data_IF_879874794627
#
_entry.id   IF_879874794627
#
_cell.length_a   1.000
_cell.length_b   1.000
_cell.length_c   1.000
_cell.angle_alpha   90.00
_cell.angle_beta   90.00
_cell.angle_gamma   90.00
#
_symmetry.space_group_name_H-M   'P 1'
#
loop_
_entity.id
_entity.type
_entity.pdbx_description
1 polymer ?
#
# COMPACT_ATOMS: atom_id res chain seq x y z
N UNK A 1 -11.28 79.49 -30.09
CA UNK A 1 -10.58 79.06 -28.84
C UNK A 1 -11.62 78.34 -28.16
N UNK A 2 -12.17 76.84 -29.27
CA UNK A 2 -13.54 76.25 -28.53
C UNK A 2 -13.95 74.84 -29.61
N UNK A 3 -13.04 73.73 -30.15
CA UNK A 3 -12.81 72.68 -30.37
C UNK A 3 -12.10 71.73 -30.47
N UNK A 4 -10.75 71.68 -29.33
CA UNK A 4 -9.79 71.02 -28.79
C UNK A 4 -10.45 70.09 -27.72
N UNK A 5 -11.12 70.53 -27.02
CA UNK A 5 -11.86 69.57 -25.64
C UNK A 5 -12.42 68.53 -26.21
N UNK A 6 -13.40 68.81 -27.01
CA UNK A 6 -13.79 67.53 -27.21
C UNK A 6 -13.16 66.39 -27.89
N UNK A 7 -12.59 66.60 -28.41
CA UNK A 7 -11.49 65.28 -29.26
C UNK A 7 -10.63 65.09 -27.82
N UNK A 8 -9.69 65.33 -27.24
CA UNK A 8 -9.25 65.08 -26.08
C UNK A 8 -10.07 64.08 -25.06
N UNK A 9 -11.25 64.77 -24.47
CA UNK A 9 -11.97 64.10 -24.02
C UNK A 9 -12.66 62.10 -24.69
N UNK A 10 -12.82 62.36 -26.14
CA UNK A 10 -13.32 60.70 -26.43
C UNK A 10 -12.11 60.07 -26.94
N UNK A 11 -10.71 60.67 -26.93
CA UNK A 11 -9.83 60.15 -27.29
C UNK A 11 -9.05 59.40 -25.57
N UNK A 12 -9.37 59.91 -24.54
CA UNK A 12 -9.14 59.96 -23.22
C UNK A 12 -9.97 58.72 -22.76
N UNK A 13 -11.47 58.51 -23.31
CA UNK A 13 -12.12 57.46 -22.57
C UNK A 13 -12.29 56.34 -23.88
N UNK A 14 -12.08 56.59 -25.03
CA UNK A 14 -11.66 55.25 -25.95
C UNK A 14 -10.13 54.59 -25.18
N UNK A 15 -9.00 55.22 -24.95
CA UNK A 15 -7.57 54.84 -24.47
C UNK A 15 -8.16 54.37 -23.14
N UNK A 16 -8.72 54.58 -21.69
CA UNK A 16 -9.49 54.34 -20.92
C UNK A 16 -10.07 52.78 -20.60
N UNK A 17 -10.87 52.74 -21.63
CA UNK A 17 -12.10 51.38 -21.93
C UNK A 17 -11.12 50.41 -22.73
N UNK A 18 -10.20 50.74 -23.69
CA UNK A 18 -9.04 49.66 -24.34
C UNK A 18 -8.10 49.37 -23.34
N UNK A 19 -7.73 49.96 -22.23
CA UNK A 19 -7.15 49.43 -21.23
C UNK A 19 -7.78 49.06 -20.01
N UNK A 20 -8.99 48.82 -19.80
CA UNK A 20 -9.75 48.12 -19.05
C UNK A 20 -10.08 46.81 -19.61
N UNK A 21 -10.62 46.63 -21.10
CA UNK A 21 -10.89 45.53 -21.93
C UNK A 21 -9.39 44.84 -21.90
N UNK A 22 -8.25 45.15 -22.04
CA UNK A 22 -7.02 44.54 -22.35
C UNK A 22 -6.58 43.95 -20.21
N UNK A 23 -6.86 44.76 -19.66
CA UNK A 23 -7.01 44.11 -18.17
C UNK A 23 -7.75 42.85 -18.09
N UNK A 24 -8.78 43.21 -18.01
CA UNK A 24 -9.86 41.99 -17.89
C UNK A 24 -9.77 40.51 -18.84
N UNK A 25 -9.22 40.91 -19.62
CA UNK A 25 -8.46 39.49 -20.86
C UNK A 25 -7.67 38.79 -19.87
N UNK A 26 -6.57 39.91 -19.60
CA UNK A 26 -5.40 39.26 -18.98
C UNK A 26 -5.79 39.01 -17.66
N UNK A 27 -6.61 39.15 -17.03
CA UNK A 27 -7.16 38.39 -16.03
C UNK A 27 -7.99 37.54 -15.79
N UNK A 28 -8.75 37.29 -17.24
CA UNK A 28 -9.15 35.79 -17.66
C UNK A 28 -8.19 34.86 -17.81
N UNK A 29 -7.25 35.55 -18.44
CA UNK A 29 -6.24 34.67 -18.54
C UNK A 29 -5.13 33.74 -17.95
N UNK A 30 -5.70 34.42 -16.32
CA UNK A 30 -4.67 34.18 -15.18
C UNK A 30 -5.48 32.91 -14.54
N UNK A 31 -6.64 32.88 -14.48
CA UNK A 31 -7.93 31.38 -13.90
C UNK A 31 -7.06 30.57 -14.72
N UNK A 32 -5.67 29.96 -14.79
CA UNK A 32 -5.94 28.41 -14.80
C UNK A 32 -5.65 27.65 -13.36
N UNK A 33 -6.47 26.90 -12.94
CA UNK A 33 -6.27 25.85 -11.91
C UNK A 33 -5.64 24.60 -12.38
N UNK A 34 -4.41 24.77 -12.18
CA UNK A 34 -3.69 23.00 -13.05
C UNK A 34 -3.71 22.23 -12.02
N UNK A 35 -4.34 21.09 -11.75
CA UNK A 35 -4.60 19.77 -10.91
C UNK A 35 -3.42 19.18 -12.08
N UNK A 36 -2.63 18.13 -10.96
CA UNK A 36 -1.74 17.19 -11.08
C UNK A 36 -2.20 16.38 -12.04
N UNK A 37 -1.67 15.78 -12.99
CA UNK A 37 -2.36 14.14 -13.15
C UNK A 37 -2.39 13.47 -12.87
N UNK A 38 -1.32 12.95 -11.95
CA UNK A 38 -0.96 12.10 -11.09
C UNK A 38 -1.91 11.94 -9.84
N UNK A 39 -2.53 13.47 -8.97
CA UNK A 39 -3.80 13.64 -8.29
C UNK A 39 -4.93 13.01 -8.56
N UNK A 40 -5.08 12.65 -10.02
CA UNK A 40 -6.48 12.44 -10.60
C UNK A 40 -6.31 11.25 -10.48
N UNK A 41 -5.26 10.21 -10.59
CA UNK A 41 -4.87 8.98 -11.07
C UNK A 41 -4.61 7.81 -10.11
N UNK A 42 -3.75 8.54 -8.79
CA UNK A 42 -3.03 7.80 -7.59
C UNK A 42 -3.78 8.37 -6.31
N UNK A 43 -3.82 7.72 -5.22
CA UNK A 43 -4.52 7.72 -4.13
C UNK A 43 -3.35 7.27 -3.15
N UNK A 44 -3.25 8.13 -2.44
CA UNK A 44 -1.84 7.95 -1.55
C UNK A 44 -2.99 6.82 0.06
N UNK A 45 -2.52 5.34 -0.05
CA UNK A 45 -2.48 5.22 1.24
C UNK A 45 -2.02 5.71 2.28
N UNK A 46 -2.40 6.13 3.44
CA UNK A 46 -2.03 6.95 4.31
C UNK A 46 -1.91 5.92 5.48
N UNK A 47 -1.83 5.68 6.79
CA UNK A 47 -1.27 4.79 8.07
C UNK A 47 -1.20 3.44 7.77
N UNK A 48 -0.92 3.11 6.34
CA UNK A 48 -0.08 1.42 6.21
C UNK A 48 0.97 1.63 6.62
N UNK A 49 1.22 0.06 7.46
CA UNK A 49 2.92 -0.65 7.98
C UNK A 49 3.13 -1.17 6.91
N UNK A 50 4.58 -1.27 6.42
CA UNK A 50 5.08 -2.00 5.58
C UNK A 50 6.02 -3.14 6.32
N UNK A 51 5.87 -4.86 5.60
CA UNK A 51 6.55 -5.74 6.33
C UNK A 51 8.20 -4.99 5.04
N UNK A 52 9.56 -5.49 6.42
CA UNK A 52 10.19 -5.43 5.51
C UNK A 52 11.02 -6.99 5.90
N UNK A 53 12.14 -6.96 5.01
CA UNK A 53 13.14 -7.76 4.57
C UNK A 53 14.23 -7.75 5.93
N UNK A 54 14.25 -8.72 6.51
CA UNK A 54 15.24 -8.91 7.90
C UNK A 54 15.90 -9.66 7.00
N UNK A 55 17.84 -10.06 6.95
CA UNK A 55 18.84 -10.57 7.16
C UNK A 55 19.37 -11.36 8.83
N UNK A 56 19.54 -12.51 8.32
CA UNK A 56 20.04 -13.41 9.15
C UNK A 56 21.09 -14.08 8.58
N UNK A 57 22.47 -14.05 9.54
CA UNK A 57 23.14 -14.59 8.80
C UNK A 57 23.33 -15.87 7.75
N UNK A 58 22.62 -16.98 7.63
CA UNK A 58 22.51 -17.54 7.11
C UNK A 58 21.13 -17.92 5.92
N UNK A 59 20.20 -17.06 6.23
CA UNK A 59 18.94 -16.68 5.73
C UNK A 59 18.43 -15.24 5.42
N UNK A 60 17.13 -15.12 4.99
CA UNK A 60 16.52 -13.51 4.74
C UNK A 60 15.28 -13.87 5.37
N UNK A 61 14.54 -13.18 6.05
CA UNK A 61 12.98 -13.22 6.28
C UNK A 61 12.15 -12.13 6.12
N UNK A 62 11.03 -11.82 6.21
CA UNK A 62 10.18 -11.15 5.77
C UNK A 62 9.85 -10.71 4.14
N UNK A 63 9.93 -9.23 3.85
CA UNK A 63 9.08 -8.84 2.54
C UNK A 63 9.67 -8.06 1.79
N UNK A 64 9.77 -8.30 0.73
CA UNK A 64 10.49 -6.71 -0.22
C UNK A 64 9.41 -6.63 -1.54
N UNK A 65 9.06 -5.12 -1.99
CA UNK A 65 8.93 -5.19 -3.57
C UNK A 65 9.94 -4.57 -4.12
N UNK A 66 9.22 -5.06 -5.28
CA UNK A 66 10.11 -4.93 -6.94
C UNK A 66 10.60 -3.60 -6.58
N UNK A 67 11.81 -3.26 -7.65
CA UNK A 67 12.45 -2.04 -7.58
C UNK A 67 11.31 -0.65 -8.25
N UNK A 68 10.51 -1.18 -8.98
CA UNK A 68 9.71 0.16 -9.22
C UNK A 68 8.33 0.10 -8.47
N UNK A 69 8.44 -1.03 -7.50
CA UNK A 69 7.05 -1.50 -6.87
C UNK A 69 6.23 -2.58 -7.29
N UNK A 70 5.33 -3.09 -6.66
CA UNK A 70 4.86 -4.37 -6.48
C UNK A 70 3.65 -4.14 -7.25
N UNK A 71 2.73 -4.13 -8.32
CA UNK A 71 1.28 -3.25 -8.88
C UNK A 71 0.94 -4.68 -8.96
N UNK A 72 -1.41 -4.52 -8.72
CA UNK A 72 -1.86 -5.37 -9.25
C UNK A 72 -2.99 -5.42 -8.78
N UNK A 73 -4.23 -6.35 -9.32
CA UNK A 73 -5.45 -5.83 -8.86
C UNK A 73 -5.73 -6.26 -7.55
N UNK A 74 -6.39 -4.92 -7.10
CA UNK A 74 -7.26 -5.16 -5.62
C UNK A 74 -8.08 -6.09 -5.11
N UNK A 75 -7.85 -7.45 -4.73
CA UNK A 75 -9.08 -7.90 -4.63
C UNK A 75 -9.70 -8.59 -3.03
N UNK A 76 -11.12 -7.61 -2.72
CA UNK A 76 -11.32 -7.95 -1.44
C UNK A 76 -11.41 -9.65 -1.31
N UNK A 77 -10.79 -10.13 -0.19
CA UNK A 77 -10.92 -11.50 0.16
C UNK A 77 -11.13 -11.38 2.08
N UNK A 78 -12.35 -11.56 2.28
CA UNK A 78 -13.09 -11.62 3.75
C UNK A 78 -12.99 -13.42 4.24
N UNK A 79 -12.98 -14.03 3.17
CA UNK A 79 -12.72 -15.35 3.37
C UNK A 79 -12.06 -16.25 3.03
N UNK A 80 -11.41 -17.07 3.68
CA UNK A 80 -10.54 -18.06 2.47
C UNK A 80 -10.66 -18.79 0.96
N UNK A 81 -12.32 -19.12 0.87
CA UNK A 81 -12.85 -19.83 -0.25
C UNK A 81 -12.82 -18.11 -1.51
N UNK A 82 -13.05 -16.97 -0.89
CA UNK A 82 -12.48 -15.90 -2.00
C UNK A 82 -11.32 -15.82 -2.29
N UNK A 83 -10.85 -16.35 -1.24
CA UNK A 83 -9.02 -16.43 -1.81
C UNK A 83 -8.90 -17.66 -2.85
N UNK A 84 -9.25 -18.44 -2.26
CA UNK A 84 -9.40 -19.46 -3.82
C UNK A 84 -9.75 -19.14 -4.78
N UNK A 85 -11.03 -18.39 -5.45
CA UNK A 85 -11.33 -17.87 -6.51
C UNK A 85 -10.30 -17.04 -7.40
N UNK A 86 -9.43 -16.44 -5.88
CA UNK A 86 -8.56 -16.02 -7.00
C UNK A 86 -7.61 -16.86 -7.98
N UNK A 87 -6.79 -17.45 -7.02
CA UNK A 87 -6.10 -19.11 -7.53
C UNK A 87 -6.48 -20.02 -8.61
N UNK A 88 -7.65 -20.12 -8.15
CA UNK A 88 -8.31 -21.00 -9.15
C UNK A 88 -8.94 -20.62 -10.13
N UNK A 89 -9.40 -19.16 -10.63
CA UNK A 89 -10.32 -18.83 -11.27
C UNK A 89 -10.78 -17.46 -11.95
N UNK A 90 -9.23 -16.75 -11.15
CA UNK A 90 -8.88 -15.75 -11.62
C UNK A 90 -8.51 -15.15 -13.30
N UNK A 91 -9.07 -14.17 -13.82
CA UNK A 91 -8.49 -13.77 -15.34
C UNK A 91 -7.23 -12.64 -15.39
N UNK A 92 -7.23 -11.85 -14.11
CA UNK A 92 -6.35 -10.65 -14.38
C UNK A 92 -5.24 -10.64 -13.13
N UNK A 93 -4.56 -11.47 -13.04
CA UNK A 93 -3.27 -11.54 -12.57
C UNK A 93 -2.35 -10.20 -12.87
N UNK A 94 -1.12 -9.83 -11.93
CA UNK A 94 -1.59 -10.02 -10.97
C UNK A 94 -2.06 -9.49 -9.84
N UNK A 95 -2.62 -10.32 -9.12
CA UNK A 95 -3.49 -9.51 -7.72
C UNK A 95 -2.59 -9.82 -6.46
N UNK A 96 -3.09 -7.88 -6.06
CA UNK A 96 -3.32 -7.80 -4.85
C UNK A 96 -4.62 -8.18 -3.57
N UNK A 97 -4.70 -9.13 -2.78
CA UNK A 97 -5.38 -9.84 -2.27
C UNK A 97 -5.69 -8.38 -0.94
N UNK A 98 -7.19 -8.11 -0.32
CA UNK A 98 -6.93 -7.45 1.05
C UNK A 98 -7.60 -7.70 1.96
N UNK A 99 -6.96 -8.50 2.90
CA UNK A 99 -7.88 -9.77 3.80
C UNK A 99 -7.63 -9.60 5.12
N UNK A 100 -9.01 -9.73 6.03
CA UNK A 100 -8.73 -9.83 7.82
C UNK A 100 -7.59 -10.45 8.27
N UNK A 101 -7.07 -9.62 9.17
CA UNK A 101 -6.14 -10.60 10.18
C UNK A 101 -6.65 -12.08 10.49
N UNK A 102 -7.76 -12.26 10.75
CA UNK A 102 -8.33 -13.28 10.98
C UNK A 102 -7.93 -14.95 10.09
N UNK A 103 -7.72 -14.51 9.09
CA UNK A 103 -7.53 -15.34 7.78
C UNK A 103 -6.26 -15.41 7.44
N UNK A 104 -5.24 -14.74 8.05
CA UNK A 104 -4.19 -14.41 7.84
C UNK A 104 -3.35 -16.03 8.71
N UNK A 105 -3.02 -16.62 7.98
CA UNK A 105 -2.22 -18.31 8.53
C UNK A 105 -1.01 -18.68 7.48
N UNK A 106 -0.19 -18.97 8.40
CA UNK A 106 0.87 -19.47 7.57
C UNK A 106 1.16 -20.23 6.03
N UNK A 107 0.04 -21.29 6.49
CA UNK A 107 -0.53 -21.65 4.96
C UNK A 107 -1.06 -20.85 3.96
N UNK A 108 -1.93 -20.14 4.47
CA UNK A 108 -2.47 -18.89 3.50
C UNK A 108 -1.36 -18.01 2.65
N UNK A 109 -0.74 -18.04 3.58
CA UNK A 109 1.08 -16.90 3.24
C UNK A 109 1.46 -17.99 2.24
N UNK A 110 1.34 -19.29 2.32
CA UNK A 110 2.31 -20.36 1.64
C UNK A 110 1.52 -20.35 0.21
N UNK A 111 0.36 -20.89 0.53
CA UNK A 111 -0.65 -20.74 -0.73
C UNK A 111 -0.14 -19.42 -1.74
N UNK A 112 -1.03 -18.20 -1.36
CA UNK A 112 -0.48 -17.32 -1.79
C UNK A 112 1.19 -17.08 -2.71
N UNK A 113 2.05 -17.25 -2.03
CA UNK A 113 3.59 -17.31 -2.80
C UNK A 113 3.61 -18.31 -3.54
N UNK A 114 3.18 -19.34 -3.50
CA UNK A 114 3.62 -20.66 -4.38
C UNK A 114 2.94 -20.49 -5.34
N UNK A 115 1.44 -20.18 -5.50
CA UNK A 115 1.16 -19.70 -6.60
C UNK A 115 1.26 -18.91 -8.26
N UNK A 116 2.29 -17.53 -7.59
CA UNK A 116 3.35 -16.98 -8.32
C UNK A 116 2.18 -15.55 -9.24
N UNK A 117 0.45 -15.68 -8.66
CA UNK A 117 0.07 -14.69 -9.19
C UNK A 117 -0.36 -13.84 -8.23
N UNK A 118 0.25 -13.45 -7.44
CA UNK A 118 0.21 -12.38 -6.67
C UNK A 118 1.57 -11.69 -6.04
N UNK A 119 1.02 -9.92 -6.69
CA UNK A 119 2.00 -9.28 -6.22
C UNK A 119 2.53 -8.53 -4.92
N UNK A 120 1.30 -8.75 -4.13
CA UNK A 120 1.60 -8.52 -3.08
C UNK A 120 0.13 -8.65 -2.21
N UNK A 121 0.38 -8.27 -0.44
CA UNK A 121 -0.40 -8.49 0.32
C UNK A 121 -1.22 -7.34 0.81
N UNK A 122 -2.54 -7.32 1.42
CA UNK A 122 -2.84 -6.13 2.34
C UNK A 122 -3.75 -6.65 3.39
N UNK A 123 -3.34 -6.68 4.72
CA UNK A 123 -3.83 -7.07 5.44
C UNK A 123 -4.50 -6.07 6.46
N UNK A 124 -6.02 -6.15 6.69
CA UNK A 124 -6.62 -4.89 8.01
C UNK A 124 -6.91 -5.98 8.95
N UNK A 125 -6.96 -4.81 10.05
CA UNK A 125 -7.52 -5.16 11.55
C UNK A 125 -8.82 -5.58 11.10
N UNK A 126 -9.42 -5.59 11.73
CA UNK A 126 -11.31 -6.16 11.96
C UNK A 126 -11.65 -6.31 13.16
N UNK A 127 -12.86 -5.68 13.89
CA UNK A 127 -13.23 -5.55 15.21
C UNK A 127 -13.37 -7.39 15.85
N UNK A 128 -13.30 -8.27 14.73
CA UNK A 128 -13.42 -9.56 15.37
C UNK A 128 -12.17 -10.01 16.01
N UNK A 129 -12.90 -10.68 17.35
CA UNK A 129 -12.02 -11.33 18.07
C UNK A 129 -11.16 -12.54 17.85
N UNK A 130 -9.93 -11.81 17.82
CA UNK A 130 -9.09 -13.01 17.50
C UNK A 130 -8.53 -13.99 18.91
N UNK A 131 -8.85 -15.41 18.98
CA UNK A 131 -9.01 -16.16 20.52
C UNK A 131 -7.11 -16.00 20.67
N UNK A 132 -6.03 -16.35 19.83
CA UNK A 132 -4.52 -16.04 19.80
C UNK A 132 -4.18 -15.24 18.08
N UNK A 133 -3.16 -14.97 18.56
CA UNK A 133 -2.41 -14.44 17.11
C UNK A 133 -0.85 -14.09 17.41
N UNK A 134 0.06 -15.34 16.68
CA UNK A 134 1.19 -14.69 17.00
C UNK A 134 2.07 -15.59 16.09
N UNK A 135 2.84 -14.62 15.31
CA UNK A 135 3.91 -15.14 14.13
C UNK A 135 5.52 -15.19 14.76
N UNK A 136 5.75 -15.10 16.06
CA UNK A 136 6.93 -15.92 16.53
C UNK A 136 7.19 -17.74 16.76
N UNK A 137 7.95 -18.22 16.64
CA UNK A 137 8.22 -19.88 17.31
C UNK A 137 7.68 -19.89 18.42
N UNK A 138 6.98 -21.39 18.90
CA UNK A 138 6.88 -21.67 19.89
C UNK A 138 8.22 -21.61 20.73
N UNK A 139 9.27 -21.79 20.70
CA UNK A 139 10.30 -21.65 21.58
C UNK A 139 10.95 -20.14 20.72
N UNK A 140 11.02 -18.97 21.47
CA UNK A 140 11.71 -17.53 20.76
C UNK A 140 13.40 -17.99 20.82
N UNK A 141 14.09 -17.78 19.85
CA UNK A 141 15.57 -18.01 19.78
C UNK A 141 16.37 -19.23 20.43
N UNK A 142 15.61 -20.59 20.11
CA UNK A 142 16.50 -21.75 20.36
C UNK A 142 18.00 -21.42 20.23
N UNK A 143 18.59 -21.48 19.61
CA UNK A 143 19.89 -20.67 19.18
C UNK A 143 20.78 -20.43 20.19
N UNK A 144 20.10 -19.52 20.62
CA UNK A 144 20.68 -18.64 21.84
C UNK A 144 19.81 -18.74 23.62
N UNK A 145 19.39 -19.73 23.37
CA UNK A 145 18.67 -20.23 24.99
C UNK A 145 19.53 -20.84 25.73
N UNK A 146 19.76 -20.58 26.66
CA UNK A 146 19.82 -22.24 27.83
C UNK A 146 19.46 -23.61 27.33
N UNK A 147 20.07 -24.52 27.18
CA UNK A 147 19.19 -26.44 27.02
C UNK A 147 18.41 -26.24 27.56
N UNK A 148 17.30 -26.67 27.10
CA UNK A 148 16.34 -27.44 27.93
C UNK A 148 15.85 -26.54 28.39
N UNK A 149 15.48 -25.41 28.33
CA UNK A 149 14.68 -24.30 28.98
C UNK A 149 13.51 -24.00 28.31
N UNK A 150 13.38 -24.33 27.15
CA UNK A 150 12.07 -24.50 25.76
C UNK A 150 12.14 -26.01 25.81
N UNK A 151 10.62 -26.60 25.34
CA UNK A 151 10.90 -27.97 25.38
C UNK A 151 9.61 -28.35 25.02
N UNK A 152 9.03 -29.25 24.19
CA UNK A 152 8.00 -29.98 23.99
C UNK A 152 6.58 -29.68 24.84
N UNK A 153 6.85 -30.18 25.93
CA UNK A 153 5.60 -30.24 27.01
C UNK A 153 5.44 -28.54 27.83
N UNK A 154 6.93 -27.59 27.32
CA UNK A 154 6.97 -26.75 28.05
C UNK A 154 7.10 -25.03 27.28
N UNK A 155 6.88 -25.15 25.97
CA UNK A 155 6.58 -24.28 25.04
C UNK A 155 6.24 -23.00 26.29
N UNK A 156 7.48 -22.00 25.41
CA UNK A 156 7.18 -20.43 26.36
C UNK A 156 6.20 -19.50 25.39
N UNK A 157 5.79 -20.24 24.09
CA UNK A 157 4.90 -19.74 23.38
C UNK A 157 4.04 -20.58 22.89
N UNK A 158 3.20 -21.16 22.89
CA UNK A 158 2.49 -22.63 23.02
C UNK A 158 1.82 -22.14 21.49
N UNK A 159 0.98 -21.09 20.96
CA UNK A 159 0.27 -20.54 20.45
C UNK A 159 0.92 -20.08 18.79
N UNK A 160 2.71 -20.52 19.08
CA UNK A 160 3.72 -19.39 17.83
C UNK A 160 3.84 -20.30 16.94
N UNK A 161 3.05 -19.80 15.47
CA UNK A 161 3.44 -20.55 14.64
C UNK A 161 4.27 -20.05 13.12
N UNK A 162 5.53 -19.33 13.80
CA UNK A 162 6.49 -19.60 13.20
C UNK A 162 6.45 -18.73 11.82
N UNK A 163 5.60 -17.71 11.38
CA UNK A 163 4.96 -17.05 10.14
C UNK A 163 5.94 -16.59 9.30
N UNK A 164 6.83 -15.96 10.11
CA UNK A 164 8.04 -15.25 9.54
C UNK A 164 9.06 -16.53 8.72
N UNK A 165 9.13 -17.30 8.64
CA UNK A 165 10.17 -18.19 8.27
C UNK A 165 9.15 -18.16 6.40
N UNK A 166 8.20 -18.22 5.88
CA UNK A 166 7.35 -18.41 5.17
C UNK A 166 7.11 -17.93 3.88
N UNK A 167 8.42 -16.58 3.67
CA UNK A 167 8.37 -15.82 2.41
C UNK A 167 9.61 -16.36 2.28
N UNK A 168 9.68 -17.41 1.37
CA UNK A 168 11.01 -18.08 0.67
C UNK A 168 11.20 -17.33 -0.59
N UNK A 169 12.55 -16.23 -0.66
CA UNK A 169 12.98 -16.18 -1.44
C UNK A 169 13.77 -17.14 -2.06
N UNK A 170 13.53 -17.95 -3.24
CA UNK A 170 14.25 -19.44 -3.59
C UNK A 170 15.82 -18.85 -4.19
N UNK A 171 16.97 -19.75 -3.98
CA UNK A 171 17.62 -19.35 -4.82
C UNK A 171 18.31 -18.81 -6.01
N UNK A 172 16.84 -18.47 -6.46
CA UNK A 172 17.15 -17.53 -7.28
C UNK A 172 16.64 -16.34 -6.84
N UNK A 173 18.04 -15.29 -6.56
CA UNK A 173 17.76 -13.60 -6.13
C UNK A 173 17.11 -12.86 -7.27
N UNK A 174 16.30 -12.89 -8.39
CA UNK A 174 15.56 -12.74 -9.15
C UNK A 174 14.10 -13.05 -9.51
N UNK A 175 13.31 -12.72 -8.59
CA UNK A 175 11.65 -12.19 -9.24
C UNK A 175 10.63 -13.19 -8.11
N UNK A 176 10.93 -13.47 -6.56
CA UNK A 176 9.55 -13.13 -5.55
C UNK A 176 9.65 -12.39 -4.28
N UNK A 177 9.54 -11.41 -5.03
CA UNK A 177 9.50 -9.83 -4.58
C UNK A 177 8.14 -9.60 -3.41
N UNK A 178 7.56 -10.07 -2.70
CA UNK A 178 6.24 -10.16 -2.56
C UNK A 178 6.06 -9.43 -1.09
N UNK A 179 4.90 -7.93 -1.63
CA UNK A 179 5.21 -6.85 -0.52
C UNK A 179 3.96 -6.76 0.35
N UNK A 180 4.28 -7.33 2.04
CA UNK A 180 3.13 -7.13 2.21
C UNK A 180 2.88 -5.70 3.52
N UNK A 181 1.67 -5.27 3.49
CA UNK A 181 1.60 -3.89 4.29
C UNK A 181 -0.07 -4.39 5.26
N UNK A 182 0.19 -3.90 6.35
CA UNK A 182 -0.36 -4.34 7.44
C UNK A 182 -1.14 -2.85 7.77
N UNK A 183 -2.37 -2.61 7.56
CA UNK A 183 -3.42 -1.71 7.72
C UNK A 183 -4.03 -1.45 9.11
N UNK A 184 -3.94 -0.96 10.12
CA UNK A 184 -4.78 -0.29 11.00
C UNK A 184 -5.93 0.83 10.95
N UNK A 185 -7.41 0.87 10.72
CA UNK A 185 -7.96 1.79 10.62
C UNK A 185 -7.55 2.38 12.16
N UNK A 186 -7.38 3.93 11.95
CA UNK A 186 -6.92 4.68 12.67
C UNK A 186 -7.89 5.62 13.26
N UNK A 187 -9.38 5.05 13.20
CA UNK A 187 -10.61 5.41 13.43
C UNK A 187 -10.92 5.07 15.21
N UNK A 188 -10.04 4.47 15.53
CA UNK A 188 -10.13 4.05 17.24
C UNK A 188 -8.95 4.59 18.29
N UNK A 189 -9.01 5.97 18.59
CA UNK A 189 -8.05 6.73 18.73
C UNK A 189 -9.28 7.03 20.10
#
# INVERSE_FOLDING_TARGET
MCQNINIFWRIMNKTTKCTLNACFILCILSIGYGERTKDKMYERITGARGCYRRLNATHQIGCSSERDGSTGVIFYAETTEKLDFILHNGTAPPYIPVMPVKILTADVIRKLVDSGIVSGLVVHANNDTLDYFTHDYQCPNPLSSLDGTCKRDSFWNPHGTAQYNYIPHPNNAHNSQFSCFYYKNSLSE
#
